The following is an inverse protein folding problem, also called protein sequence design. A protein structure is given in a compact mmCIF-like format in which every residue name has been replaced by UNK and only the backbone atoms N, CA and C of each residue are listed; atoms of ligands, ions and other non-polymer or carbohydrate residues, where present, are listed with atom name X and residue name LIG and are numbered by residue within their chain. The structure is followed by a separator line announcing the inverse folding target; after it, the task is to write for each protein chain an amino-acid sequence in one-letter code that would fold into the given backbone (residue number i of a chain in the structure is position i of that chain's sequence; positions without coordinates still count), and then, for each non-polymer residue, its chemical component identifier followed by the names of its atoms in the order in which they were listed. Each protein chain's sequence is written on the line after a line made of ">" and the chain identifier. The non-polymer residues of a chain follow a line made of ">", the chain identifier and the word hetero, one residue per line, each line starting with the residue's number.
data_IF_879498370495
#
_entry.id   IF_879498370495
#
_cell.length_a   1.000
_cell.length_b   1.000
_cell.length_c   1.000
_cell.angle_alpha   90.00
_cell.angle_beta   90.00
_cell.angle_gamma   90.00
#
_symmetry.space_group_name_H-M   'P 1'
#
loop_
_entity.id
_entity.type
_entity.pdbx_description
1 polymer ?
#
# COMPACT_ATOMS: atom_id res chain seq x y z
N UNK A 1 -64.54 -54.42 -19.26
CA UNK A 1 -63.71 -54.52 -18.31
C UNK A 1 -64.64 -54.05 -16.64
N UNK A 2 -63.89 -54.24 -15.28
CA UNK A 2 -65.13 -54.40 -14.29
C UNK A 2 -64.79 -53.02 -14.21
N UNK A 3 -65.88 -51.86 -13.47
CA UNK A 3 -65.68 -50.53 -13.57
C UNK A 3 -65.15 -49.96 -12.28
N UNK A 4 -64.58 -51.08 -11.73
CA UNK A 4 -64.05 -50.79 -10.44
C UNK A 4 -62.34 -50.59 -10.46
N UNK A 5 -61.52 -51.83 -11.88
CA UNK A 5 -60.68 -51.05 -12.21
C UNK A 5 -60.47 -49.50 -12.71
N UNK A 6 -61.35 -49.27 -12.95
CA UNK A 6 -61.20 -47.08 -13.80
C UNK A 6 -61.07 -46.49 -12.38
N UNK A 7 -62.23 -46.70 -11.45
CA UNK A 7 -62.02 -45.90 -10.19
C UNK A 7 -60.78 -46.03 -9.42
N UNK A 8 -60.04 -47.40 -9.39
CA UNK A 8 -58.69 -47.40 -9.13
C UNK A 8 -57.61 -46.98 -9.29
N UNK A 9 -58.09 -46.69 -10.61
CA UNK A 9 -56.77 -46.10 -11.76
C UNK A 9 -56.60 -44.49 -11.73
N UNK A 10 -58.24 -44.01 -11.58
CA UNK A 10 -58.26 -42.67 -11.03
C UNK A 10 -58.01 -42.20 -9.85
N UNK A 11 -58.13 -42.75 -9.07
CA UNK A 11 -57.68 -42.41 -7.45
C UNK A 11 -55.84 -42.61 -7.38
N UNK A 12 -55.27 -43.71 -8.35
CA UNK A 12 -54.00 -43.99 -8.12
C UNK A 12 -53.07 -42.53 -8.38
N UNK A 13 -53.75 -41.75 -10.19
CA UNK A 13 -53.69 -40.70 -11.05
C UNK A 13 -53.62 -39.64 -10.25
N UNK A 14 -54.89 -39.23 -9.33
CA UNK A 14 -55.27 -37.87 -8.64
C UNK A 14 -54.07 -38.02 -7.13
N UNK A 15 -53.76 -39.35 -6.90
CA UNK A 15 -52.48 -39.42 -5.48
C UNK A 15 -51.62 -39.51 -6.19
N UNK A 16 -50.82 -39.36 -7.25
CA UNK A 16 -49.33 -39.27 -7.95
C UNK A 16 -49.49 -37.77 -8.21
N UNK A 17 -50.50 -37.36 -8.56
CA UNK A 17 -50.82 -35.78 -8.58
C UNK A 17 -50.70 -34.49 -7.48
N UNK A 18 -51.02 -35.40 -6.27
CA UNK A 18 -50.90 -35.00 -5.22
C UNK A 18 -49.22 -35.05 -4.39
N UNK A 19 -48.51 -35.54 -4.99
CA UNK A 19 -47.52 -35.58 -4.35
C UNK A 19 -46.63 -34.56 -3.99
N UNK A 20 -46.10 -33.87 -2.76
CA UNK A 20 -45.35 -32.42 -2.99
C UNK A 20 -44.39 -32.51 -3.98
N UNK A 21 -44.32 -31.69 -4.97
CA UNK A 21 -42.72 -31.37 -5.44
C UNK A 21 -42.12 -30.93 -4.48
N UNK A 22 -40.49 -31.68 -4.65
CA UNK A 22 -39.61 -31.74 -3.84
C UNK A 22 -38.61 -29.94 -4.46
N UNK A 23 -39.24 -28.85 -3.54
CA UNK A 23 -38.86 -27.79 -4.05
C UNK A 23 -37.05 -28.34 -3.32
N UNK A 24 -36.47 -28.71 -4.67
CA UNK A 24 -34.88 -28.21 -4.11
C UNK A 24 -34.38 -26.78 -3.79
N UNK A 25 -34.21 -26.68 -2.17
CA UNK A 25 -33.56 -25.51 -2.19
C UNK A 25 -32.14 -25.74 -2.51
N UNK A 26 -32.22 -24.93 -3.72
CA UNK A 26 -30.84 -24.34 -3.75
C UNK A 26 -29.95 -23.20 -2.90
N UNK A 27 -29.34 -24.56 -1.91
CA UNK A 27 -28.41 -23.65 -1.05
C UNK A 27 -26.90 -22.58 -1.52
N UNK A 28 -27.46 -21.43 -1.77
CA UNK A 28 -26.80 -20.69 -2.70
C UNK A 28 -26.80 -19.93 -1.13
N UNK A 29 -24.95 -19.93 -1.13
CA UNK A 29 -24.61 -19.57 0.01
C UNK A 29 -24.30 -18.38 -0.31
N UNK A 30 -24.37 -17.03 0.18
CA UNK A 30 -24.50 -15.28 0.50
C UNK A 30 -22.70 -15.08 -0.50
N UNK A 31 -21.71 -15.64 0.05
CA UNK A 31 -20.49 -16.47 -0.86
C UNK A 31 -20.69 -16.00 -2.49
N UNK A 32 -21.47 -16.87 -2.99
CA UNK A 32 -21.49 -17.30 -4.23
C UNK A 32 -22.08 -16.52 -4.72
N UNK A 33 -23.11 -15.35 -4.53
CA UNK A 33 -23.64 -14.04 -5.02
C UNK A 33 -22.87 -12.62 -5.25
N UNK A 34 -21.97 -12.67 -3.95
CA UNK A 34 -20.86 -12.09 -4.05
C UNK A 34 -19.54 -11.81 -5.25
N UNK A 35 -19.67 -11.39 -6.12
CA UNK A 35 -18.64 -10.88 -7.01
C UNK A 35 -17.62 -9.98 -6.34
N UNK A 36 -16.70 -10.61 -5.71
CA UNK A 36 -15.67 -10.12 -4.61
C UNK A 36 -14.81 -8.78 -5.58
N UNK A 37 -15.95 -7.90 -5.23
CA UNK A 37 -15.24 -6.42 -6.04
C UNK A 37 -13.83 -6.63 -6.39
N UNK A 38 -13.03 -6.02 -7.21
CA UNK A 38 -11.99 -6.20 -7.70
C UNK A 38 -10.85 -5.93 -6.68
N UNK A 39 -10.25 -6.86 -6.03
CA UNK A 39 -9.27 -6.54 -4.81
C UNK A 39 -8.05 -6.14 -5.71
N UNK A 40 -8.11 -4.97 -5.91
CA UNK A 40 -6.77 -4.04 -6.60
C UNK A 40 -6.22 -3.52 -5.49
N UNK A 41 -4.77 -3.79 -4.94
CA UNK A 41 -3.80 -3.46 -4.15
C UNK A 41 -4.00 -1.83 -4.48
N UNK A 42 -4.01 -1.40 -2.82
CA UNK A 42 -3.95 0.07 -2.81
C UNK A 42 -2.74 0.77 -3.11
N UNK A 43 -1.97 1.84 -3.97
CA UNK A 43 -0.67 2.21 -4.20
C UNK A 43 -0.77 3.44 -3.15
N UNK A 44 0.17 3.32 -2.53
CA UNK A 44 0.61 4.82 -1.97
C UNK A 44 1.70 4.78 -2.13
N UNK A 45 2.00 6.45 -2.27
CA UNK A 45 2.80 7.23 -1.99
C UNK A 45 3.70 8.49 -1.36
N UNK A 46 4.75 8.23 -0.80
CA UNK A 46 5.15 9.96 -0.10
C UNK A 46 6.54 10.28 -0.24
N UNK A 47 7.05 11.66 -0.06
CA UNK A 47 7.81 12.20 -0.21
C UNK A 47 8.56 12.58 1.08
N UNK A 48 9.74 11.59 1.18
CA UNK A 48 10.52 11.71 2.56
C UNK A 48 11.94 12.04 2.47
N UNK A 49 12.41 11.91 3.55
CA UNK A 49 13.89 12.29 4.09
C UNK A 49 14.54 10.85 4.26
N UNK A 50 15.77 10.71 3.93
CA UNK A 50 16.52 10.15 4.22
C UNK A 50 17.86 10.60 5.02
N UNK A 51 18.48 10.29 6.57
CA UNK A 51 19.58 10.53 7.56
C UNK A 51 20.48 9.67 7.64
N UNK A 52 21.38 9.97 7.85
CA UNK A 52 22.42 9.28 8.25
C UNK A 52 23.17 8.39 7.54
N UNK A 53 23.22 8.72 6.42
CA UNK A 53 24.07 8.20 4.96
C UNK A 53 25.41 8.32 5.40
N UNK A 54 26.01 7.68 5.12
CA UNK A 54 27.72 7.92 4.98
C UNK A 54 28.38 7.79 4.14
N UNK A 55 28.04 9.52 3.84
CA UNK A 55 29.05 10.61 2.73
C UNK A 55 28.03 10.19 1.34
N UNK A 56 27.17 9.30 1.37
CA UNK A 56 26.34 9.32 0.34
C UNK A 56 25.26 9.57 0.04
N UNK A 57 24.66 10.33 0.78
CA UNK A 57 23.73 11.67 0.56
C UNK A 57 23.40 12.55 -0.97
N UNK A 58 23.01 12.87 -1.06
CA UNK A 58 22.39 13.96 -2.01
C UNK A 58 23.40 14.77 -2.29
N UNK A 59 24.35 15.15 -3.28
CA UNK A 59 25.37 16.50 -3.21
C UNK A 59 24.60 17.38 -2.96
N UNK A 60 25.08 18.61 -1.80
CA UNK A 60 25.24 19.89 -1.82
C UNK A 60 25.24 20.41 -3.62
N UNK A 61 24.05 21.22 -4.17
CA UNK A 61 24.45 21.46 -5.11
C UNK A 61 24.77 22.71 -5.04
N UNK A 62 25.54 23.42 -4.62
CA UNK A 62 26.75 24.88 -4.19
C UNK A 62 26.80 25.38 -5.95
N UNK A 63 25.46 25.12 -6.67
CA UNK A 63 25.88 25.46 -8.08
C UNK A 63 24.27 25.55 -9.12
N UNK A 64 23.68 26.93 -9.13
CA UNK A 64 22.47 27.50 -9.25
C UNK A 64 21.16 26.45 -9.62
N UNK A 65 20.99 25.25 -9.50
CA UNK A 65 20.32 24.24 -9.33
C UNK A 65 19.84 23.35 -7.98
N UNK A 66 19.97 24.35 -6.89
CA UNK A 66 19.56 23.36 -5.65
C UNK A 66 18.66 24.81 -4.70
N UNK A 67 18.50 25.72 -5.29
CA UNK A 67 17.67 26.67 -4.15
C UNK A 67 16.28 26.06 -3.37
N UNK A 68 15.61 25.14 -4.46
CA UNK A 68 13.99 24.74 -3.81
C UNK A 68 14.37 23.46 -3.10
N UNK A 69 15.13 22.59 -3.08
CA UNK A 69 15.53 21.66 -1.82
C UNK A 69 16.32 22.35 -0.82
N UNK A 70 16.77 23.00 -0.91
CA UNK A 70 17.33 23.14 0.37
C UNK A 70 16.40 24.13 1.57
N UNK A 71 15.91 25.18 0.38
CA UNK A 71 14.65 25.78 1.13
C UNK A 71 13.44 25.10 1.70
N UNK A 72 13.06 23.84 1.33
CA UNK A 72 11.74 22.52 1.32
C UNK A 72 12.34 21.91 2.49
N UNK A 73 14.00 21.62 2.51
CA UNK A 73 14.47 20.71 4.08
C UNK A 73 14.11 22.75 5.07
N UNK A 74 14.51 23.77 5.20
CA UNK A 74 14.39 24.88 5.48
C UNK A 74 12.96 24.71 6.14
N UNK A 75 11.93 25.48 5.31
CA UNK A 75 10.69 25.46 5.69
C UNK A 75 10.15 24.07 6.22
N UNK A 76 10.29 23.14 6.15
CA UNK A 76 10.07 21.44 7.20
C UNK A 76 10.68 21.74 8.33
N UNK A 77 11.84 22.24 8.40
CA UNK A 77 12.60 22.19 10.24
C UNK A 77 12.01 23.45 10.93
N UNK A 78 11.43 24.71 10.16
CA UNK A 78 10.35 25.61 10.46
C UNK A 78 9.45 25.26 11.30
N UNK A 79 9.06 24.21 10.77
CA UNK A 79 7.51 23.64 11.01
C UNK A 79 7.69 22.80 12.45
N UNK A 80 8.42 22.50 12.87
CA UNK A 80 9.04 21.78 14.21
C UNK A 80 9.83 22.76 15.08
N UNK A 81 9.44 24.20 14.92
CA UNK A 81 10.41 24.74 16.08
C UNK A 81 11.97 25.03 15.91
N UNK A 82 12.49 24.51 14.90
CA UNK A 82 14.12 24.51 14.47
C UNK A 82 14.28 24.89 13.53
N UNK A 83 15.43 26.23 14.05
CA UNK A 83 16.31 27.25 13.11
C UNK A 83 17.41 26.60 12.75
N UNK A 84 17.45 26.09 11.55
CA UNK A 84 18.84 25.42 11.13
C UNK A 84 19.52 26.24 9.79
N UNK A 85 19.87 27.22 10.00
CA UNK A 85 20.76 27.89 8.84
C UNK A 85 21.37 27.10 7.78
N UNK A 86 20.70 27.60 6.50
CA UNK A 86 20.86 26.83 5.52
C UNK A 86 22.40 26.25 5.05
N UNK A 87 23.33 26.92 5.65
CA UNK A 87 24.83 26.56 5.71
C UNK A 87 25.18 25.84 6.05
N UNK A 88 24.62 24.93 7.16
CA UNK A 88 25.01 23.91 8.06
C UNK A 88 24.52 22.71 7.64
N UNK A 89 23.48 22.37 6.78
CA UNK A 89 22.86 21.36 5.65
C UNK A 89 23.70 20.25 5.20
N UNK A 90 25.36 19.96 6.07
CA UNK A 90 26.21 18.98 5.33
C UNK A 90 25.14 17.76 4.44
N UNK A 91 24.86 18.18 2.78
CA UNK A 91 24.06 17.31 2.54
C UNK A 91 24.38 16.38 2.02
N UNK A 92 25.87 15.44 2.15
CA UNK A 92 26.35 14.13 1.75
C UNK A 92 25.60 13.26 2.57
N UNK A 93 25.20 13.69 4.37
CA UNK A 93 24.32 12.78 5.02
C UNK A 93 23.17 12.05 4.91
N UNK A 94 22.47 13.19 3.77
CA UNK A 94 20.80 13.32 3.61
C UNK A 94 20.50 12.96 2.68
N UNK A 95 19.29 12.75 2.00
CA UNK A 95 19.01 12.72 0.82
C UNK A 95 17.27 12.71 0.92
N UNK A 96 16.79 13.15 -0.37
CA UNK A 96 15.22 13.20 -0.37
C UNK A 96 15.05 11.84 -1.16
N UNK A 97 14.10 11.17 -0.92
CA UNK A 97 13.50 10.42 -1.40
C UNK A 97 11.76 9.75 -1.78
N UNK A 98 11.57 9.18 -2.37
CA UNK A 98 10.48 8.74 -2.75
C UNK A 98 9.95 7.70 -2.59
N UNK A 99 8.89 7.31 -1.44
CA UNK A 99 8.09 5.80 -0.98
C UNK A 99 7.10 5.43 -1.43
N UNK A 100 7.50 4.67 -2.23
CA UNK A 100 6.06 4.02 -2.69
C UNK A 100 5.54 2.43 -1.71
N UNK A 101 4.37 1.85 -1.65
CA UNK A 101 3.81 1.07 -1.39
C UNK A 101 2.72 0.18 -2.01
N UNK A 102 2.31 -0.79 -2.09
CA UNK A 102 1.68 -1.76 -2.21
C UNK A 102 0.57 -2.32 -1.21
N UNK A 103 -0.58 -1.85 -0.78
CA UNK A 103 -1.41 -2.04 -0.05
C UNK A 103 -2.59 -3.15 -0.02
N UNK A 104 -1.91 -4.43 1.03
CA UNK A 104 -3.72 -5.14 0.88
C UNK A 104 -4.79 -4.77 0.98
N UNK A 105 -5.86 -4.47 0.51
CA UNK A 105 -7.17 -3.84 1.14
C UNK A 105 -7.67 -4.32 2.09
N UNK A 106 -7.28 -5.10 2.79
CA UNK A 106 -7.82 -5.59 3.90
C UNK A 106 -6.90 -5.37 5.46
N UNK A 107 -5.93 -4.55 4.51
CA UNK A 107 -4.80 -3.90 6.32
C UNK A 107 -5.49 -3.04 6.80
N UNK A 108 -5.88 -3.37 8.02
CA UNK A 108 -6.52 -2.96 9.24
C UNK A 108 -5.77 -1.81 9.89
N UNK A 109 -6.30 -1.02 10.77
CA UNK A 109 -6.04 0.46 11.60
C UNK A 109 -4.67 -0.64 12.43
N UNK A 110 -3.48 0.43 12.82
CA UNK A 110 -2.12 -0.43 13.31
C UNK A 110 -1.35 -1.64 12.40
N UNK A 111 -1.87 -1.90 11.60
CA UNK A 111 -1.06 -2.76 11.04
C UNK A 111 -0.22 -2.81 10.09
N UNK A 112 0.99 -3.15 10.18
CA UNK A 112 2.40 -3.11 9.05
C UNK A 112 1.96 -3.56 7.73
N UNK A 113 3.18 -2.83 7.13
CA UNK A 113 3.15 -3.27 5.50
C UNK A 113 4.96 -2.63 5.27
N UNK A 114 5.02 -3.37 4.04
CA UNK A 114 6.12 -2.77 3.28
C UNK A 114 6.01 -1.70 2.27
N UNK A 115 7.28 -1.02 2.59
CA UNK A 115 7.54 0.29 1.43
C UNK A 115 8.91 -0.01 0.83
N UNK A 116 8.62 0.80 -0.49
CA UNK A 116 10.01 1.10 -0.60
C UNK A 116 10.22 2.16 -1.71
N UNK A 117 11.71 2.25 -1.14
CA UNK A 117 12.38 3.73 -1.14
C UNK A 117 13.38 4.04 -1.71
N UNK A 118 13.24 4.39 -2.91
CA UNK A 118 14.11 5.49 -3.99
C UNK A 118 14.83 7.03 -3.52
N UNK A 119 15.77 7.03 -4.02
CA UNK A 119 16.55 8.63 -4.11
C UNK A 119 15.84 8.89 -5.30
N UNK A 120 15.39 10.51 -4.73
CA UNK A 120 14.83 11.28 -5.74
C UNK A 120 16.09 12.27 -6.24
N UNK A 121 17.06 12.75 -5.46
CA UNK A 121 17.96 13.33 -6.01
C UNK A 121 19.71 12.50 -5.99
N UNK A 122 20.51 12.97 -5.68
CA UNK A 122 21.97 12.46 -6.31
C UNK A 122 22.59 11.59 -5.30
N UNK A 123 22.00 10.79 -4.69
CA UNK A 123 22.19 10.12 -3.53
C UNK A 123 23.20 8.61 -4.02
N UNK A 124 24.42 8.50 -3.68
CA UNK A 124 24.76 7.63 -4.50
C UNK A 124 24.33 5.80 -3.82
N UNK A 125 23.99 6.02 -2.43
CA UNK A 125 23.52 5.27 -1.58
C UNK A 125 22.68 5.10 -0.63
N UNK A 126 21.70 4.17 -0.22
CA UNK A 126 20.78 4.55 1.19
C UNK A 126 21.22 3.67 1.89
N UNK A 127 21.97 3.11 1.81
CA UNK A 127 23.09 2.23 2.70
C UNK A 127 23.03 2.90 4.21
N UNK A 128 22.60 2.11 5.58
CA UNK A 128 22.42 2.79 6.68
C UNK A 128 21.89 3.99 6.96
N UNK A 129 20.93 4.43 5.95
CA UNK A 129 19.76 5.20 7.04
C UNK A 129 18.90 5.25 7.42
N UNK A 130 18.44 6.11 7.83
CA UNK A 130 17.50 5.68 8.46
C UNK A 130 16.06 6.81 7.91
N UNK A 131 14.58 6.38 6.98
CA UNK A 131 13.45 7.44 7.07
C UNK A 131 12.81 7.96 8.34
N UNK A 132 13.11 9.11 7.84
CA UNK A 132 12.19 10.17 8.61
C UNK A 132 10.91 9.82 8.36
N UNK A 133 9.72 9.88 9.16
CA UNK A 133 8.68 9.73 9.35
C UNK A 133 7.95 10.38 8.61
N UNK A 134 6.83 9.92 7.17
CA UNK A 134 7.00 10.16 5.88
C UNK A 134 5.31 9.64 5.65
N UNK A 135 4.92 10.46 5.57
CA UNK A 135 2.98 10.63 5.31
C UNK A 135 2.82 9.59 3.96
N UNK A 136 2.47 9.04 3.72
CA UNK A 136 1.63 8.41 2.75
C UNK A 136 0.08 8.24 2.01
N UNK A 137 -0.15 9.06 0.82
CA UNK A 137 -0.92 8.85 0.26
C UNK A 137 -1.53 8.04 -1.03
N UNK A 138 -2.88 7.96 -0.71
CA UNK A 138 -3.11 7.45 -2.30
C UNK A 138 -2.96 7.99 -3.17
N UNK A 139 -3.37 8.86 -3.43
CA UNK A 139 -3.39 9.89 -4.37
C UNK A 139 -2.78 11.28 -4.32
N UNK A 140 -2.47 12.11 -5.32
CA UNK A 140 -1.49 13.31 -5.06
C UNK A 140 -2.96 14.59 -4.19
N UNK A 141 -2.01 14.90 -3.13
CA UNK A 141 -3.06 16.07 -2.80
C UNK A 141 -4.65 15.35 -1.68
N UNK A 142 -4.01 14.19 -1.61
CA UNK A 142 -5.12 13.72 -0.76
C UNK A 142 -4.52 13.75 0.63
N UNK A 143 -5.73 13.30 1.79
CA UNK A 143 -5.16 12.77 2.87
C UNK A 143 -4.18 11.71 3.39
N UNK A 144 -3.18 11.77 4.48
CA UNK A 144 -2.52 10.89 4.19
C UNK A 144 -3.41 9.34 4.28
N UNK A 145 -2.99 8.25 4.46
CA UNK A 145 -3.74 6.95 4.39
C UNK A 145 -2.80 6.29 6.13
N UNK A 146 -1.91 6.56 5.51
CA UNK A 146 -0.33 5.92 6.52
C UNK A 146 0.68 6.29 6.24
N UNK A 147 1.96 6.01 7.38
CA UNK A 147 3.18 6.39 7.51
C UNK A 147 3.95 5.80 7.61
N UNK A 148 5.28 5.81 6.45
CA UNK A 148 6.41 4.88 7.01
C UNK A 148 7.31 5.86 7.85
N UNK A 149 7.90 4.69 8.12
CA UNK A 149 9.71 5.38 8.78
C UNK A 149 10.49 4.17 9.29
N UNK A 150 11.64 4.61 9.76
CA UNK A 150 12.61 3.68 10.10
C UNK A 150 13.62 3.12 9.29
N UNK A 151 14.18 2.13 9.97
CA UNK A 151 16.10 2.10 9.00
C UNK A 151 15.83 1.31 8.07
N UNK A 152 16.54 1.68 6.85
CA UNK A 152 16.64 1.12 5.87
C UNK A 152 17.28 -0.37 5.43
N UNK A 153 16.52 -1.32 5.45
CA UNK A 153 17.85 -2.37 4.95
C UNK A 153 17.20 -2.97 3.57
N UNK A 154 18.80 -2.97 2.97
CA UNK A 154 18.68 -3.32 1.46
C UNK A 154 18.61 -4.47 1.20
N UNK A 155 17.99 -4.98 0.06
CA UNK A 155 17.63 -6.19 -0.32
C UNK A 155 18.83 -6.40 -1.62
N UNK A 156 19.97 -6.66 -1.20
CA UNK A 156 20.62 -6.63 -2.62
C UNK A 156 20.18 -7.62 -3.90
N UNK A 157 19.54 -6.99 -4.58
CA UNK A 157 18.92 -7.16 -5.88
C UNK A 157 20.23 -7.42 -6.85
N UNK A 158 20.28 -8.82 -7.25
CA UNK A 158 21.20 -9.34 -8.60
C UNK A 158 20.67 -8.62 -10.02
N UNK A 159 21.86 -7.69 -9.62
CA UNK A 159 21.86 -7.45 -11.45
C UNK A 159 21.62 -5.70 -11.17
N UNK A 160 22.84 -4.83 -11.89
CA UNK A 160 22.30 -3.93 -12.49
C UNK A 160 21.80 -2.45 -11.80
N UNK A 161 22.33 -1.14 -11.58
CA UNK A 161 21.72 0.09 -11.56
C UNK A 161 20.51 0.40 -10.85
N UNK A 162 20.52 0.52 -9.79
CA UNK A 162 19.96 1.37 -8.66
C UNK A 162 18.69 1.02 -8.22
N UNK A 163 18.33 -0.09 -8.28
CA UNK A 163 16.77 -0.51 -7.61
C UNK A 163 16.83 -1.16 -6.72
N UNK A 164 16.90 -0.42 -5.45
CA UNK A 164 17.01 -0.94 -3.94
C UNK A 164 15.88 -0.79 -3.40
N UNK A 165 15.54 -2.37 -3.36
CA UNK A 165 14.10 -3.06 -2.42
C UNK A 165 14.33 -2.57 -0.86
N UNK A 166 13.98 -1.22 -0.41
CA UNK A 166 14.24 -1.68 0.95
C UNK A 166 12.98 -1.12 1.89
N UNK A 167 13.11 -2.40 2.33
CA UNK A 167 11.70 -3.00 3.19
C UNK A 167 11.63 -2.35 4.70
N UNK A 168 10.97 -1.64 4.43
CA UNK A 168 10.46 -0.31 5.90
C UNK A 168 9.20 -1.00 6.25
N UNK A 169 8.80 -0.27 7.59
CA UNK A 169 7.94 -0.94 8.14
C UNK A 169 6.79 0.19 8.15
N UNK A 170 5.61 0.26 7.27
CA UNK A 170 4.89 1.47 7.65
C UNK A 170 3.58 1.16 8.55
N UNK A 171 2.78 1.68 8.72
CA UNK A 171 1.76 2.12 9.61
C UNK A 171 0.62 2.62 9.19
N UNK A 172 -1.00 2.10 8.88
CA UNK A 172 -1.70 2.68 8.89
C UNK A 172 -2.36 3.25 10.23
N UNK A 173 -2.68 4.50 10.64
CA UNK A 173 -2.73 5.19 11.92
C UNK A 173 -4.20 4.64 12.63
#
# INVERSE_FOLDING_TARGET
>A
MKPNTLRGAVAALVMLLLLPGHATAQDVRIRDLTLQDQMVPVRLVGYGIVVGLDGTGDRAIGGRGAGHTVQSVANLLRRFDVEVPAEFLRMRNVAAVLVTAEVSPYLRPGGRFEVQVSSIGDARSLRGGVLWTTPLVPDVGGSPAASAQGSLLMSESAGGRGSYTVETGARIP
#
